data_IF_032924708218
#
_entry.id   IF_032924708218
#
_cell.length_a   1.000
_cell.length_b   1.000
_cell.length_c   1.000
_cell.angle_alpha   90.00
_cell.angle_beta   90.00
_cell.angle_gamma   90.00
#
_symmetry.space_group_name_H-M   'P 1'
#
loop_
_entity.id
_entity.type
_entity.pdbx_description
1 polymer ?
#
# COMPACT_ATOMS: atom_id res chain seq x y z
N UNK A 1 -13.53 -24.89 -4.01
CA UNK A 1 -12.37 -24.31 -3.61
C UNK A 1 -11.77 -23.08 -4.59
N UNK A 2 -10.85 -22.16 -3.75
CA UNK A 2 -10.47 -20.77 -5.09
C UNK A 2 -8.93 -21.12 -4.94
N UNK A 3 -8.52 -21.31 -6.88
CA UNK A 3 -6.87 -21.13 -6.74
C UNK A 3 -6.57 -20.29 -5.68
N UNK A 4 -4.67 -20.26 -5.33
CA UNK A 4 -3.88 -19.00 -4.83
C UNK A 4 -3.77 -17.61 -6.24
N UNK A 5 -3.44 -16.74 -5.20
CA UNK A 5 -3.51 -15.34 -6.26
C UNK A 5 -1.39 -16.05 -7.14
N UNK A 6 -1.66 -15.59 -8.10
CA UNK A 6 -0.30 -16.01 -9.08
C UNK A 6 0.77 -14.94 -8.07
N UNK A 7 1.53 -15.12 -8.48
CA UNK A 7 2.69 -14.03 -7.79
C UNK A 7 3.75 -13.97 -9.24
N UNK A 8 3.76 -14.64 -10.29
CA UNK A 8 4.39 -14.40 -12.08
C UNK A 8 3.46 -13.94 -12.81
N UNK A 9 4.28 -13.07 -13.53
CA UNK A 9 3.41 -13.29 -14.89
C UNK A 9 4.18 -13.74 -15.86
N UNK A 10 4.02 -13.95 -17.29
CA UNK A 10 2.82 -14.99 -17.20
C UNK A 10 2.45 -16.47 -15.99
N UNK A 11 1.91 -16.47 -15.71
CA UNK A 11 1.46 -17.62 -14.73
C UNK A 11 2.26 -18.69 -15.17
N UNK A 12 2.46 -19.77 -13.95
CA UNK A 12 3.25 -20.96 -14.17
C UNK A 12 2.00 -22.00 -14.78
N UNK A 13 3.01 -22.81 -15.65
CA UNK A 13 2.02 -24.18 -15.73
C UNK A 13 1.51 -25.48 -14.81
N UNK A 14 2.17 -24.70 -13.83
CA UNK A 14 1.37 -25.80 -12.48
C UNK A 14 -0.04 -24.42 -12.23
N UNK A 15 0.48 -23.35 -12.05
CA UNK A 15 -1.30 -22.51 -12.08
C UNK A 15 -2.19 -22.86 -12.26
N UNK A 16 -1.79 -23.08 -14.16
CA UNK A 16 -2.44 -23.51 -15.01
C UNK A 16 -4.19 -24.93 -14.77
N UNK A 17 -2.56 -25.76 -14.20
CA UNK A 17 -2.87 -26.87 -14.07
C UNK A 17 -4.06 -27.65 -12.58
N UNK A 18 -3.80 -26.29 -11.58
CA UNK A 18 -4.62 -26.48 -10.59
C UNK A 18 -5.98 -26.68 -10.91
N UNK A 19 -6.23 -27.87 -10.05
CA UNK A 19 -7.60 -28.52 -9.85
C UNK A 19 -8.31 -28.00 -9.52
N UNK A 20 -8.19 -27.20 -8.57
CA UNK A 20 -9.51 -25.98 -8.25
C UNK A 20 -9.97 -24.69 -9.72
N UNK A 21 -11.43 -25.15 -9.61
CA UNK A 21 -12.16 -24.22 -10.81
C UNK A 21 -12.76 -23.21 -10.54
N UNK A 22 -12.27 -22.04 -9.70
CA UNK A 22 -12.34 -21.11 -9.49
C UNK A 22 -11.30 -20.04 -9.29
N UNK A 23 -10.44 -19.01 -9.76
CA UNK A 23 -9.50 -18.34 -9.67
C UNK A 23 -9.91 -17.63 -8.18
N UNK A 24 -11.10 -16.90 -8.00
CA UNK A 24 -11.36 -16.20 -7.40
C UNK A 24 -10.81 -14.77 -6.76
N UNK A 25 -10.20 -13.86 -8.01
CA UNK A 25 -9.73 -12.99 -8.05
C UNK A 25 -10.25 -11.69 -6.67
N UNK A 26 -11.57 -11.40 -6.57
CA UNK A 26 -12.07 -10.90 -5.31
C UNK A 26 -11.30 -11.80 -3.93
N UNK A 27 -10.62 -12.26 -3.43
CA UNK A 27 -10.22 -12.90 -2.67
C UNK A 27 -8.59 -12.86 -2.72
N UNK A 28 -7.88 -11.95 -3.71
CA UNK A 28 -6.30 -11.86 -3.78
C UNK A 28 -6.04 -10.88 -2.63
N UNK A 29 -5.07 -10.78 -2.40
CA UNK A 29 -4.52 -9.96 -1.16
C UNK A 29 -4.75 -8.65 -1.80
N UNK A 30 -4.99 -7.53 -1.05
CA UNK A 30 -5.15 -5.79 -1.11
C UNK A 30 -6.49 -5.92 -2.26
N UNK A 31 -6.76 -6.72 -2.47
CA UNK A 31 -8.14 -6.63 -3.89
C UNK A 31 -9.37 -6.17 -2.96
N UNK A 32 -9.44 -6.83 -2.27
CA UNK A 32 -11.29 -6.44 -1.17
C UNK A 32 -10.60 -5.28 -0.71
N UNK A 33 -9.07 -5.00 0.04
CA UNK A 33 -9.11 -3.49 0.74
C UNK A 33 -8.96 -2.31 -0.71
N UNK A 34 -8.28 -2.65 -1.36
CA UNK A 34 -8.86 -1.66 -2.81
C UNK A 34 -10.71 -1.50 -3.81
N UNK A 35 -11.38 -2.62 -3.20
CA UNK A 35 -12.79 -1.90 -3.36
C UNK A 35 -13.27 -1.64 -2.12
N UNK A 36 -12.77 -1.57 -0.83
CA UNK A 36 -12.79 -0.83 0.63
C UNK A 36 -12.87 0.73 0.22
N UNK A 37 -11.25 0.85 -0.73
CA UNK A 37 -10.41 1.90 -0.59
C UNK A 37 -11.26 2.94 -1.58
N UNK A 38 -12.12 2.29 -2.76
CA UNK A 38 -12.57 2.90 -3.98
C UNK A 38 -14.19 3.24 -2.74
N UNK A 39 -14.56 2.43 -2.51
CA UNK A 39 -15.96 2.74 -1.45
C UNK A 39 -15.73 4.06 -0.82
N UNK A 40 -14.67 4.34 0.29
CA UNK A 40 -14.63 5.38 1.47
C UNK A 40 -14.41 6.60 0.79
N UNK A 41 -13.07 6.20 -0.39
CA UNK A 41 -12.58 7.79 -1.24
C UNK A 41 -13.96 8.54 -1.89
N UNK A 42 -15.11 7.37 -2.50
CA UNK A 42 -16.14 7.81 -3.36
C UNK A 42 -15.79 8.48 -4.54
N UNK A 43 -16.77 9.46 -5.27
CA UNK A 43 -16.72 10.22 -6.39
C UNK A 43 -15.40 11.66 -6.24
N UNK A 44 -15.40 12.29 -5.29
CA UNK A 44 -15.99 14.00 -4.85
C UNK A 44 -14.14 13.91 -4.81
N UNK A 45 -13.50 13.76 -4.29
CA UNK A 45 -11.98 13.78 -4.26
C UNK A 45 -11.20 13.83 -6.00
N UNK A 46 -10.69 15.00 -6.38
CA UNK A 46 -9.95 15.21 -7.20
C UNK A 46 -8.55 14.94 -7.07
N UNK A 47 -7.71 14.10 -8.40
CA UNK A 47 -6.74 13.44 -8.31
C UNK A 47 -5.66 14.89 -8.52
N UNK A 48 -4.98 14.78 -7.41
CA UNK A 48 -3.75 15.93 -7.89
C UNK A 48 -2.03 15.21 -7.07
N UNK A 49 -1.08 16.30 -7.29
CA UNK A 49 0.44 15.69 -6.91
C UNK A 49 0.32 14.77 -7.82
N UNK A 50 0.79 14.49 -8.63
CA UNK A 50 1.06 13.04 -9.47
C UNK A 50 2.80 13.45 -9.73
N UNK A 51 3.24 11.94 -9.52
CA UNK A 51 4.33 11.51 -10.11
C UNK A 51 4.65 10.17 -10.79
N UNK A 52 5.73 10.81 -12.16
CA UNK A 52 5.90 9.58 -13.00
C UNK A 52 7.41 9.29 -12.99
N UNK A 53 7.56 7.82 -13.77
CA UNK A 53 9.19 7.96 -13.79
C UNK A 53 8.37 6.75 -15.36
N UNK A 54 9.77 7.15 -16.13
CA UNK A 54 9.95 6.28 -17.32
C UNK A 54 9.48 4.99 -17.07
N UNK A 55 10.38 4.22 -15.88
CA UNK A 55 10.11 2.87 -15.70
C UNK A 55 9.33 2.14 -15.31
N UNK A 56 8.02 3.24 -15.41
CA UNK A 56 6.51 2.25 -15.25
C UNK A 56 5.79 3.10 -13.89
N UNK A 57 6.58 3.51 -12.59
CA UNK A 57 6.20 4.25 -11.84
C UNK A 57 5.32 5.23 -11.67
N UNK A 58 4.25 5.16 -10.99
CA UNK A 58 2.75 6.29 -11.15
C UNK A 58 2.88 6.43 -9.38
N UNK A 59 2.22 7.33 -9.19
CA UNK A 59 2.22 8.29 -7.77
C UNK A 59 1.13 9.22 -7.76
N UNK A 60 0.01 9.84 -6.88
CA UNK A 60 -0.75 10.44 -7.21
C UNK A 60 -1.31 10.63 -5.49
N UNK A 61 -2.54 11.85 -5.27
CA UNK A 61 -2.88 11.93 -4.04
C UNK A 61 -4.63 12.24 -4.47
N UNK A 62 -5.30 11.86 -3.81
CA UNK A 62 -7.00 11.73 -4.30
C UNK A 62 -7.60 12.87 -2.60
N UNK A 63 -7.30 14.16 -3.22
CA UNK A 63 -8.28 15.41 -2.51
C UNK A 63 -7.06 15.25 -0.72
N UNK A 64 -7.51 15.04 0.03
CA UNK A 64 -6.98 15.40 1.53
C UNK A 64 -6.71 13.69 2.24
N UNK A 65 -7.58 13.17 1.45
CA UNK A 65 -7.97 11.36 1.70
C UNK A 65 -7.09 10.83 1.75
N UNK A 66 -6.47 10.44 0.67
CA UNK A 66 -5.41 9.33 0.17
C UNK A 66 -4.12 9.18 -0.70
N UNK A 67 -2.89 8.91 -0.72
CA UNK A 67 -2.19 8.83 -1.19
C UNK A 67 -2.25 6.88 -1.74
N UNK A 68 -1.48 7.64 -3.41
CA UNK A 68 -1.14 6.15 -4.48
C UNK A 68 -0.03 5.96 -4.66
N UNK A 69 0.53 4.98 -4.78
CA UNK A 69 1.75 4.85 -5.62
C UNK A 69 1.82 3.60 -6.42
N UNK A 70 2.45 3.47 -7.22
CA UNK A 70 2.50 2.37 -8.16
C UNK A 70 3.81 2.09 -8.82
N UNK A 71 3.96 0.30 -8.94
CA UNK A 71 5.44 0.10 -9.80
C UNK A 71 4.61 -0.75 -10.83
N UNK A 72 4.81 -0.71 -12.14
CA UNK A 72 4.34 -1.51 -13.19
C UNK A 72 5.38 -3.14 -12.93
N UNK A 73 6.14 -2.97 -12.64
CA UNK A 73 7.46 -3.87 -11.99
C UNK A 73 8.21 -4.34 -13.55
N UNK A 74 9.08 -5.10 -13.68
CA UNK A 74 9.60 -5.43 -14.22
C UNK A 74 9.21 -7.59 -15.16
N UNK A 75 9.19 -7.06 -16.22
CA UNK A 75 8.30 -7.84 -17.79
C UNK A 75 9.20 -8.81 -18.30
N UNK A 76 9.81 -9.93 -17.90
CA UNK A 76 11.05 -10.36 -18.26
C UNK A 76 10.93 -10.68 -19.87
N UNK A 77 9.35 -10.78 -20.44
CA UNK A 77 9.45 -11.44 -21.57
C UNK A 77 9.64 -10.30 -22.99
N UNK A 78 9.24 -8.69 -22.19
CA UNK A 78 9.48 -7.77 -23.11
C UNK A 78 10.67 -7.03 -22.73
N UNK A 79 11.38 -7.51 -21.60
CA UNK A 79 12.27 -6.52 -21.25
C UNK A 79 12.28 -5.01 -20.43
N UNK A 80 10.59 -4.95 -20.49
CA UNK A 80 9.94 -3.31 -19.80
C UNK A 80 10.04 -3.12 -18.45
N UNK A 81 10.09 -2.19 -18.06
CA UNK A 81 9.80 -1.96 -16.38
C UNK A 81 10.83 -2.36 -15.89
N UNK A 82 10.52 -2.47 -14.26
CA UNK A 82 11.93 -2.05 -13.63
C UNK A 82 11.78 -2.85 -12.12
N UNK A 83 12.81 -3.82 -11.96
CA UNK A 83 12.72 -4.84 -10.96
C UNK A 83 12.90 -3.77 -9.50
N UNK A 84 13.22 -3.00 -9.68
CA UNK A 84 13.65 -1.97 -8.31
C UNK A 84 12.71 -1.58 -7.23
N UNK A 85 12.92 -1.53 -5.93
CA UNK A 85 12.23 -1.35 -5.09
C UNK A 85 12.33 0.25 -4.95
N UNK A 86 11.75 1.49 -5.00
CA UNK A 86 11.61 2.34 -4.72
C UNK A 86 11.62 2.89 -2.85
N UNK A 87 12.58 3.92 -2.58
CA UNK A 87 12.12 3.94 -1.49
C UNK A 87 11.67 5.47 -1.30
N UNK A 88 10.36 5.82 -0.64
CA UNK A 88 9.80 6.75 -0.60
C UNK A 88 9.39 7.56 0.52
N UNK A 89 10.89 7.46 1.32
CA UNK A 89 11.15 8.65 2.20
C UNK A 89 11.44 10.10 1.59
N UNK A 90 10.91 11.17 2.50
CA UNK A 90 11.03 12.47 1.23
C UNK A 90 9.59 12.52 0.28
N UNK A 91 8.91 11.66 -0.16
CA UNK A 91 7.73 11.60 -0.81
C UNK A 91 6.79 12.38 0.03
N UNK A 92 5.71 13.89 -0.77
CA UNK A 92 4.66 14.07 0.06
C UNK A 92 3.20 13.42 -0.43
N UNK A 93 2.74 13.87 0.95
CA UNK A 93 1.34 12.68 1.06
C UNK A 93 0.23 14.21 1.70
N UNK A 94 -1.03 14.06 1.27
CA UNK A 94 -1.78 14.85 2.21
C UNK A 94 -1.72 14.45 3.37
N UNK A 95 -2.03 13.33 4.17
CA UNK A 95 -1.59 12.64 5.17
C UNK A 95 -1.50 13.05 6.27
N UNK A 96 -2.92 12.69 7.37
CA UNK A 96 -1.49 13.76 8.60
C UNK A 96 -0.65 12.87 9.18
N UNK A 97 0.29 13.01 10.24
CA UNK A 97 1.11 12.51 10.64
C UNK A 97 0.49 10.65 11.13
N UNK A 98 1.51 9.95 10.78
CA UNK A 98 0.95 8.35 11.43
C UNK A 98 1.65 7.50 10.78
N UNK A 99 1.36 6.16 11.41
CA UNK A 99 1.41 4.84 10.86
C UNK A 99 0.37 4.71 9.50
N UNK A 100 0.01 4.34 8.70
CA UNK A 100 -0.74 3.59 7.63
C UNK A 100 -0.60 2.16 7.60
N UNK A 101 -1.64 1.97 7.28
CA UNK A 101 -1.86 0.49 6.45
C UNK A 101 -1.82 0.59 4.95
N UNK A 102 -0.27 -0.07 4.66
CA UNK A 102 -1.00 -0.69 3.01
C UNK A 102 -2.04 -1.20 2.69
N UNK A 103 -2.87 -0.29 2.24
CA UNK A 103 -4.14 -1.76 2.19
C UNK A 103 -4.29 -2.32 0.59
N UNK A 104 -3.24 -2.09 -0.22
CA UNK A 104 -2.73 -2.76 -1.37
C UNK A 104 -2.37 -4.57 -0.79
N UNK A 105 -1.88 -4.42 0.32
CA UNK A 105 -0.86 -5.23 0.96
C UNK A 105 -1.90 -6.15 2.16
N UNK A 106 -2.70 -5.65 2.58
CA UNK A 106 -3.79 -6.15 3.56
C UNK A 106 -4.74 -7.19 3.16
N UNK A 107 -4.69 -8.78 4.03
CA UNK A 107 -5.41 -9.75 4.01
C UNK A 107 -6.85 -9.48 4.51
N UNK A 108 -7.61 -10.69 3.80
CA UNK A 108 -8.90 -10.80 4.11
C UNK A 108 -10.12 -9.59 3.90
N UNK A 109 -10.99 -9.58 4.59
CA UNK A 109 -12.39 -8.53 4.84
C UNK A 109 -11.93 -7.44 5.67
N UNK A 110 -11.54 -6.00 5.03
CA UNK A 110 -11.36 -4.69 5.66
C UNK A 110 -12.72 -4.15 5.70
N UNK A 111 -12.76 -4.27 7.09
CA UNK A 111 -13.98 -3.63 7.30
C UNK A 111 -14.27 -1.96 7.13
N UNK A 112 -15.24 -1.37 7.26
CA UNK A 112 -15.27 -0.13 7.13
C UNK A 112 -14.64 0.84 8.74
N UNK A 113 -14.06 2.19 7.53
CA UNK A 113 -13.40 2.85 9.11
C UNK A 113 -13.63 2.91 10.26
N UNK A 114 -14.90 3.20 11.06
CA UNK A 114 -15.79 3.06 11.96
C UNK A 114 -15.41 1.68 12.76
N UNK A 115 -15.20 0.60 12.16
CA UNK A 115 -14.78 -0.40 13.09
C UNK A 115 -13.42 -1.48 12.87
N UNK A 116 -12.88 -0.14 12.06
CA UNK A 116 -11.21 -0.42 11.69
C UNK A 116 -10.74 -0.45 12.98
N UNK A 117 -10.01 -1.65 13.37
CA UNK A 117 -9.21 -2.09 15.13
C UNK A 117 -8.14 -1.39 14.96
N UNK A 118 -7.64 -0.71 14.02
CA UNK A 118 -6.52 -0.15 14.08
C UNK A 118 -5.46 -1.06 14.10
N UNK A 119 -4.92 -2.08 13.49
CA UNK A 119 -3.97 -3.24 13.30
C UNK A 119 -4.29 -3.63 11.90
N UNK A 120 -2.91 -3.53 11.20
CA UNK A 120 -2.49 -3.89 9.90
C UNK A 120 -2.76 -5.25 9.90
N UNK A 121 -3.04 -5.94 8.95
CA UNK A 121 -2.66 -7.46 8.17
C UNK A 121 -1.45 -7.82 7.43
N UNK A 122 -1.61 -6.70 6.39
CA UNK A 122 -0.45 -6.43 5.48
C UNK A 122 0.97 -6.27 6.08
N UNK A 123 2.01 -6.48 5.05
CA UNK A 123 3.25 -5.79 6.02
C UNK A 123 3.32 -4.89 5.31
N UNK A 124 4.79 -4.23 5.31
CA UNK A 124 4.95 -2.87 4.81
C UNK A 124 3.80 -1.40 4.96
N UNK A 125 3.58 -1.12 6.74
CA UNK A 125 3.11 -0.49 6.89
C UNK A 125 3.93 1.15 6.40
N UNK A 126 3.80 2.28 6.44
CA UNK A 126 3.82 3.53 5.93
C UNK A 126 3.70 4.88 7.01
N UNK A 127 4.89 4.85 7.33
CA UNK A 127 4.94 6.29 7.88
C UNK A 127 5.19 7.42 7.44
N UNK A 128 4.13 8.21 7.64
CA UNK A 128 4.11 9.87 7.75
C UNK A 128 4.12 10.69 8.18
N UNK A 129 5.28 12.11 8.63
CA UNK A 129 5.49 12.64 9.35
C UNK A 129 5.04 14.15 9.43
N UNK A 130 5.08 14.85 10.02
CA UNK A 130 4.65 16.11 10.70
C UNK A 130 4.31 17.33 9.85
N UNK A 131 5.51 16.89 8.70
CA UNK A 131 5.12 17.75 7.23
C UNK A 131 4.62 17.19 6.27
N UNK A 132 4.05 16.32 6.39
CA UNK A 132 3.01 15.30 5.58
C UNK A 132 3.73 14.18 4.49
N UNK A 133 5.13 14.34 5.05
CA UNK A 133 6.24 13.63 4.09
C UNK A 133 6.29 11.93 4.84
N UNK A 134 6.76 11.36 3.92
CA UNK A 134 6.89 9.87 4.25
C UNK A 134 8.23 9.95 4.69
N UNK A 135 8.40 9.49 5.98
CA UNK A 135 9.46 9.07 6.33
C UNK A 135 10.02 7.57 6.31
N UNK A 136 9.01 6.64 6.45
CA UNK A 136 9.83 5.05 6.53
C UNK A 136 8.62 4.94 5.46
N UNK A 137 8.76 3.97 4.37
CA UNK A 137 8.15 2.86 3.26
C UNK A 137 8.69 2.82 1.85
N UNK A 138 7.99 1.65 1.36
CA UNK A 138 9.05 1.25 -0.02
C UNK A 138 7.99 1.10 -0.80
N UNK A 139 7.80 1.18 -2.12
CA UNK A 139 7.20 0.55 -3.25
C UNK A 139 7.70 -0.44 -4.00
N UNK A 140 7.56 -1.39 -3.80
CA UNK A 140 8.28 -2.64 -4.39
C UNK A 140 8.02 -2.68 -6.09
N UNK A 141 8.77 -3.48 -6.66
CA UNK A 141 8.32 -3.35 -7.87
C UNK A 141 7.69 -4.29 -8.36
N UNK A 142 6.57 -4.52 -9.38
CA UNK A 142 5.04 -4.72 -9.49
C UNK A 142 4.27 -4.80 -8.65
N UNK A 143 4.23 -4.08 -7.70
CA UNK A 143 3.03 -3.38 -6.21
C UNK A 143 3.11 -2.66 -6.42
N UNK A 144 1.66 -2.12 -5.07
CA UNK A 144 1.26 -0.87 -4.92
C UNK A 144 1.34 -0.43 -3.45
N UNK A 145 1.17 0.57 -3.30
CA UNK A 145 1.13 1.52 -2.09
C UNK A 145 0.07 2.34 -2.15
N UNK A 146 -1.22 1.86 -1.31
CA UNK A 146 -2.28 2.78 -1.13
C UNK A 146 -2.68 3.19 -0.02
N UNK A 147 -2.84 4.44 0.39
CA UNK A 147 -2.93 4.99 1.85
C UNK A 147 -4.40 5.97 1.86
N UNK A 148 -5.41 5.81 3.33
CA UNK A 148 -6.00 6.34 3.50
C UNK A 148 -5.83 6.99 4.41
N UNK A 149 -6.69 8.07 4.96
CA UNK A 149 -6.34 9.17 6.38
C UNK A 149 -7.23 8.21 7.55
N UNK A 150 -8.10 6.85 7.43
CA UNK A 150 -8.95 6.43 8.19
C UNK A 150 -8.47 4.96 8.40
N UNK A 151 -7.40 4.95 7.45
CA UNK A 151 -6.63 3.48 8.04
C UNK A 151 -5.20 3.31 8.54
N UNK A 152 -5.07 3.76 9.48
CA UNK A 152 -4.10 4.45 10.23
C UNK A 152 -3.97 2.55 11.20
N UNK A 153 -2.13 2.16 11.86
CA UNK A 153 -1.69 1.47 12.44
C UNK A 153 -1.83 2.45 13.98
N UNK A 154 -2.19 1.17 14.71
CA UNK A 154 -1.74 1.58 16.57
C UNK A 154 -0.15 1.17 16.32
N UNK A 155 0.48 2.20 16.95
CA UNK A 155 2.06 2.37 16.87
C UNK A 155 2.13 1.73 18.90
N UNK A 156 2.07 0.61 19.17
CA UNK A 156 2.42 0.55 20.89
C UNK A 156 3.04 1.36 21.33
N UNK A 157 2.98 1.79 22.55
CA UNK A 157 3.66 3.04 22.91
C UNK A 157 4.95 2.43 23.66
N UNK A 158 5.36 1.55 23.13
CA UNK A 158 6.74 1.08 23.34
C UNK A 158 7.79 1.01 22.90
N UNK A 159 7.21 1.43 21.92
CA UNK A 159 9.04 2.00 20.62
C UNK A 159 8.70 3.79 20.88
N UNK A 160 8.14 4.61 21.62
CA UNK A 160 8.25 6.14 21.66
C UNK A 160 8.90 6.27 22.83
N UNK A 161 9.96 5.56 23.72
CA UNK A 161 10.41 5.72 25.10
C UNK A 161 11.86 5.53 24.93
N UNK A 162 13.08 6.26 23.92
CA UNK A 162 14.08 6.10 24.01
C UNK A 162 14.77 7.71 23.43
N UNK A 163 14.25 8.97 23.84
CA UNK A 163 14.62 9.98 23.92
C UNK A 163 14.47 11.60 24.56
N UNK A 164 14.38 11.29 25.75
CA UNK A 164 14.79 12.26 26.95
C UNK A 164 15.20 11.87 28.33
N UNK A 165 16.67 11.76 28.21
CA UNK A 165 17.96 11.98 29.31
C UNK A 165 18.98 12.41 28.85
N UNK A 166 19.33 13.82 29.23
CA UNK A 166 20.45 14.61 29.31
C UNK A 166 20.52 15.71 29.24
N UNK A 167 20.35 16.53 29.84
CA UNK A 167 20.46 17.50 30.76
C UNK A 167 20.21 18.16 31.87
N UNK A 168 20.41 17.93 32.97
CA UNK A 168 20.58 18.45 33.94
C UNK A 168 22.29 18.05 35.41
N UNK A 169 22.79 18.72 35.02
CA UNK A 169 23.66 19.74 36.23
C UNK A 169 25.07 20.27 35.48
#
# INVERSE_FOLDING_TARGET
>A
TCRSSPMTSPVTAEYDEDSNRWVCEHRWRGVLALVRFRQVVGKEHEVHMTWSMDEGFLGWCLGDVAFVAMSRGYEWATGMGSDKTLNLTTWWTPLKAGVYCNLAEEYGVIPEPRYWGQRCTGPDPVEVGKDGRIISGFLHSGSMVVLHADYFAHVSSAEAGEEAKEDEE
#
